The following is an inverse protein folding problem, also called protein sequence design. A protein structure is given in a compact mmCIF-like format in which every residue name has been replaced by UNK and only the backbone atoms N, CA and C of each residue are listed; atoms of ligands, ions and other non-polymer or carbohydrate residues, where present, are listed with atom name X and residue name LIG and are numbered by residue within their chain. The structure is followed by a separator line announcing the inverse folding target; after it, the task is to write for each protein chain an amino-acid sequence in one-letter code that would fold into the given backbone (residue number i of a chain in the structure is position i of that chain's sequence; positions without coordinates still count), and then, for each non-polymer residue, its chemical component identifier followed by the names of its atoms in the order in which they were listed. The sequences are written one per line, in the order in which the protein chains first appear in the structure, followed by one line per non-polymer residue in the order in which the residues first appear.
data_IF_299601349468
#
_entry.id   IF_299601349468
#
_cell.length_a   1.000
_cell.length_b   1.000
_cell.length_c   1.000
_cell.angle_alpha   90.00
_cell.angle_beta   90.00
_cell.angle_gamma   90.00
#
_symmetry.space_group_name_H-M   'P 1'
#
loop_
_entity.id
_entity.type
_entity.pdbx_description
1 polymer ?
#
# COMPACT_ATOMS: atom_id res chain seq x y z
N UNK A 1 -5.11 8.69 9.48
CA UNK A 1 -5.84 9.01 8.98
C UNK A 1 -6.99 8.28 9.59
N UNK A 2 -8.46 8.90 9.11
CA UNK A 2 -9.91 8.14 9.46
C UNK A 2 -9.78 6.78 8.25
N UNK A 3 -9.54 7.24 7.03
CA UNK A 3 -9.11 5.92 5.92
C UNK A 3 -8.97 5.53 6.20
N UNK A 4 -7.40 4.99 7.05
CA UNK A 4 -7.07 3.89 7.50
C UNK A 4 -7.26 2.85 8.27
N UNK A 5 -7.94 3.85 9.37
CA UNK A 5 -8.76 3.69 10.59
C UNK A 5 -10.32 2.09 9.99
N UNK A 6 -10.83 2.92 9.25
CA UNK A 6 -11.48 2.02 8.72
C UNK A 6 -11.31 1.16 7.38
N UNK A 7 -10.00 1.22 6.88
CA UNK A 7 -9.76 0.07 6.09
C UNK A 7 -9.32 -1.29 7.24
N UNK A 8 -8.42 -0.85 8.31
CA UNK A 8 -7.98 -1.76 9.32
C UNK A 8 -8.82 -2.40 9.77
N UNK A 9 -10.36 -1.88 10.07
CA UNK A 9 -11.08 -2.27 10.69
C UNK A 9 -12.10 -3.18 9.66
N UNK A 10 -12.58 -2.86 8.52
CA UNK A 10 -13.04 -4.02 7.26
C UNK A 10 -11.73 -5.38 7.16
N UNK A 11 -10.75 -4.58 7.39
CA UNK A 11 -9.75 -6.19 7.09
C UNK A 11 -9.78 -7.08 7.72
N UNK A 12 -10.21 -6.77 9.08
CA UNK A 12 -10.49 -7.01 11.08
C UNK A 12 -11.19 -8.76 10.29
N UNK A 13 -12.34 -8.49 9.55
CA UNK A 13 -13.41 -8.96 9.20
C UNK A 13 -13.09 -10.38 8.63
N UNK A 14 -12.34 -10.05 8.15
CA UNK A 14 -11.84 -11.29 6.96
C UNK A 14 -10.02 -11.60 7.08
N UNK A 15 -9.18 -10.72 7.82
CA UNK A 15 -7.99 -11.56 7.86
C UNK A 15 -7.53 -11.85 9.37
N UNK A 16 -6.91 -12.27 9.57
CA UNK A 16 -6.13 -12.43 10.92
C UNK A 16 -5.44 -11.20 11.14
N UNK A 17 -5.42 -11.11 12.55
CA UNK A 17 -4.88 -9.96 13.59
C UNK A 17 -3.59 -9.80 13.07
N UNK A 18 -2.80 -10.76 12.57
CA UNK A 18 -1.03 -10.56 12.17
C UNK A 18 -1.14 -9.94 10.72
N UNK A 19 -2.29 -10.99 9.90
CA UNK A 19 -2.23 -9.84 8.63
C UNK A 19 -2.51 -8.38 8.35
N UNK A 20 -3.67 -8.32 9.52
CA UNK A 20 -3.89 -6.80 9.76
C UNK A 20 -2.20 -6.05 10.35
N UNK A 21 -2.01 -6.64 11.06
CA UNK A 21 -0.77 -5.78 11.68
C UNK A 21 0.27 -5.68 10.60
N UNK A 22 0.62 -6.53 9.77
CA UNK A 22 1.24 -6.05 8.60
C UNK A 22 1.13 -5.40 7.93
N UNK A 23 -0.49 -5.08 7.29
CA UNK A 23 -1.26 -4.30 6.45
C UNK A 23 -0.83 -2.69 7.22
N UNK A 24 -1.04 -2.57 8.37
CA UNK A 24 -0.55 -1.41 9.06
C UNK A 24 0.59 -0.74 8.92
N UNK A 25 1.54 -1.73 9.08
CA UNK A 25 3.17 -1.17 8.79
C UNK A 25 3.85 -1.06 7.23
N UNK A 26 2.89 -1.74 6.67
CA UNK A 26 2.70 -1.28 4.99
C UNK A 26 2.30 0.19 5.14
N UNK A 27 1.52 0.31 5.73
CA UNK A 27 0.35 1.74 5.36
C UNK A 27 1.77 2.69 6.41
N UNK A 28 2.32 2.27 7.07
CA UNK A 28 3.24 3.38 8.18
C UNK A 28 4.39 3.72 7.08
N UNK A 29 4.70 2.07 6.74
CA UNK A 29 5.92 2.64 5.69
C UNK A 29 5.75 3.44 4.70
N UNK A 30 4.93 2.97 3.35
CA UNK A 30 4.08 4.32 2.73
C UNK A 30 4.44 5.53 3.09
N UNK A 31 3.14 6.02 4.02
CA UNK A 31 3.60 7.22 4.81
C UNK A 31 4.40 7.64 5.01
N UNK A 32 6.08 7.06 5.39
CA UNK A 32 6.92 7.70 5.83
C UNK A 32 7.46 7.93 4.39
N UNK A 33 7.57 6.95 3.52
CA UNK A 33 8.18 7.37 1.97
C UNK A 33 7.33 8.21 1.46
N UNK A 34 6.23 8.42 1.36
CA UNK A 34 5.79 9.85 1.16
C UNK A 34 5.79 11.18 1.45
N UNK A 35 6.50 11.00 2.75
CA UNK A 35 6.18 12.35 3.66
C UNK A 35 6.74 13.62 3.01
N UNK A 36 6.04 14.63 2.58
CA UNK A 36 6.21 15.66 2.01
C UNK A 36 5.67 15.77 0.85
N UNK A 37 5.23 14.73 0.16
CA UNK A 37 4.73 14.41 -1.29
C UNK A 37 2.98 14.83 -0.90
N UNK A 38 2.28 15.43 -1.45
CA UNK A 38 0.86 15.85 -1.60
C UNK A 38 0.01 15.60 -3.02
N UNK A 39 -1.11 15.07 -3.18
CA UNK A 39 -1.76 15.18 -4.53
C UNK A 39 -2.27 16.81 -4.76
N UNK A 40 -2.72 17.04 -6.17
CA UNK A 40 -3.30 18.19 -6.34
C UNK A 40 -3.94 18.43 -5.72
N UNK A 41 -4.72 18.01 -4.97
CA UNK A 41 -6.13 18.33 -4.02
C UNK A 41 -5.46 18.97 -2.90
N UNK A 42 -3.98 18.91 -2.47
CA UNK A 42 -3.15 19.25 -1.38
C UNK A 42 -3.20 18.39 -0.40
N UNK A 43 -4.29 16.85 -0.46
CA UNK A 43 -4.01 16.18 1.15
C UNK A 43 -2.88 15.11 0.71
N UNK A 44 -2.07 14.42 1.37
CA UNK A 44 -1.09 13.72 1.24
C UNK A 44 -1.04 12.64 0.42
N UNK A 45 0.29 12.89 -0.37
CA UNK A 45 -0.09 11.32 -1.02
C UNK A 45 -0.55 9.94 -0.89
N UNK A 46 -0.15 9.71 0.52
CA UNK A 46 -0.61 8.12 0.87
C UNK A 46 -1.99 8.40 0.65
N UNK A 47 -2.78 9.40 1.22
CA UNK A 47 -4.48 8.73 0.54
C UNK A 47 -4.80 8.16 -0.65
N UNK A 48 -4.16 8.34 -1.70
CA UNK A 48 -3.99 7.76 -2.53
C UNK A 48 -4.00 6.05 -3.13
N UNK A 49 -3.19 5.41 -2.49
CA UNK A 49 -2.78 4.35 -2.26
C UNK A 49 -3.51 3.91 -1.14
N UNK A 50 -3.69 4.58 -0.37
CA UNK A 50 -4.90 3.99 0.56
C UNK A 50 -6.13 3.73 0.29
N UNK A 51 -6.80 5.08 -0.57
CA UNK A 51 -8.07 4.44 -1.15
C UNK A 51 -7.99 3.24 -2.04
N UNK A 52 -7.21 3.14 -2.83
CA UNK A 52 -7.38 1.55 -3.74
C UNK A 52 -7.38 0.93 -2.73
N UNK A 53 -6.47 0.67 -1.76
CA UNK A 53 -6.22 -0.45 -1.16
C UNK A 53 -7.90 -0.83 -0.12
N UNK A 54 -8.63 0.73 -0.04
CA UNK A 54 -9.77 0.44 0.48
C UNK A 54 -10.83 -0.13 -0.57
N UNK A 55 -11.03 0.01 -1.39
CA UNK A 55 -11.57 0.13 -3.07
C UNK A 55 -11.22 -1.90 -3.02
N UNK A 56 -10.06 -1.85 -2.84
CA UNK A 56 -9.42 -3.99 -2.73
C UNK A 56 -10.03 -4.23 -1.61
N UNK A 57 -10.21 -3.63 -0.43
CA UNK A 57 -10.25 -4.36 0.70
C UNK A 57 -11.95 -4.93 0.44
N UNK A 58 -12.93 -4.10 -0.13
CA UNK A 58 -14.22 -4.58 -0.11
C UNK A 58 -14.34 -5.88 -1.25
N UNK A 59 -13.33 -6.67 -1.89
CA UNK A 59 -13.37 -7.51 -2.48
C UNK A 59 -12.51 -8.82 -1.87
N UNK A 60 -12.49 -8.56 -0.73
CA UNK A 60 -11.96 -8.92 0.58
C UNK A 60 -10.43 -10.16 -0.25
N UNK A 61 -9.71 -9.17 -1.04
CA UNK A 61 -8.64 -9.61 -1.32
C UNK A 61 -7.13 -9.74 -0.27
N UNK A 62 -6.56 -10.46 -0.91
CA UNK A 62 -5.50 -11.14 0.44
C UNK A 62 -4.19 -9.89 0.46
N UNK A 63 -3.49 -10.63 1.89
CA UNK A 63 -2.76 -9.40 2.80
C UNK A 63 -1.59 -9.11 1.10
N UNK A 64 -0.67 -9.80 0.48
CA UNK A 64 -0.22 -8.98 -0.28
C UNK A 64 -0.71 -8.28 -1.32
N UNK A 65 -1.66 -8.33 -2.01
CA UNK A 65 -1.97 -7.96 -2.55
C UNK A 65 -2.99 -6.27 -2.35
N UNK A 66 -3.04 -6.60 -1.02
CA UNK A 66 -3.65 -4.94 -0.40
C UNK A 66 -2.15 -4.67 0.05
N UNK A 67 -1.49 -5.32 0.63
CA UNK A 67 -0.02 -4.36 1.06
C UNK A 67 0.56 -3.78 -0.10
N UNK A 68 0.82 -4.54 -1.68
CA UNK A 68 1.31 -3.87 -2.75
C UNK A 68 0.39 -2.41 -2.81
N UNK A 69 -0.80 -3.02 -3.09
CA UNK A 69 -1.32 -1.43 -3.20
C UNK A 69 -1.33 -0.24 -2.53
N UNK A 70 -0.75 -0.37 -1.25
CA UNK A 70 -0.43 0.61 -0.39
C UNK A 70 0.74 0.82 -0.84
N UNK A 71 1.66 0.49 -1.22
CA UNK A 71 3.05 0.29 -2.11
C UNK A 71 3.43 0.30 -3.20
N UNK A 72 2.53 0.60 -4.43
CA UNK A 72 2.75 0.49 -5.10
C UNK A 72 3.39 1.31 -5.78
N UNK A 73 3.05 2.97 -5.59
CA UNK A 73 4.10 3.98 -5.77
C UNK A 73 5.01 4.62 -5.07
N UNK A 74 5.70 3.80 -4.17
CA UNK A 74 6.99 3.96 -3.15
C UNK A 74 7.87 3.99 -4.41
N UNK A 75 8.24 2.68 -4.55
CA UNK A 75 9.27 2.90 -5.79
C UNK A 75 9.29 3.72 -6.90
N UNK A 76 8.46 3.90 -7.30
CA UNK A 76 8.88 5.03 -8.73
C UNK A 76 8.80 6.07 -7.87
N UNK A 77 8.26 6.65 -7.33
CA UNK A 77 8.04 8.04 -6.68
C UNK A 77 8.74 8.48 -5.47
N UNK A 78 9.51 7.48 -4.98
CA UNK A 78 10.67 7.45 -3.29
C UNK A 78 12.13 7.18 -4.09
N UNK A 79 12.72 7.44 -2.96
CA UNK A 79 14.08 6.49 -3.56
C UNK A 79 14.35 5.15 -2.83
N UNK A 80 12.84 4.41 -2.49
CA UNK A 80 13.12 3.41 -1.67
C UNK A 80 13.10 2.31 -3.10
N UNK A 81 14.14 1.11 -2.74
CA UNK A 81 14.43 0.31 -4.05
C UNK A 81 12.99 -1.27 -3.82
N UNK A 82 12.95 -1.79 -4.82
CA UNK A 82 12.42 -3.05 -4.83
C UNK A 82 12.85 -4.49 -4.02
N UNK A 83 14.24 -4.21 -3.98
CA UNK A 83 14.87 -5.25 -2.98
C UNK A 83 14.69 -4.42 -1.59
N UNK A 84 14.25 -3.57 -0.98
CA UNK A 84 13.89 -2.80 0.12
C UNK A 84 12.34 -3.09 0.35
N UNK A 85 11.28 -3.04 -0.90
CA UNK A 85 10.64 -3.77 -0.54
C UNK A 85 10.43 -5.46 -0.19
N UNK A 86 11.26 -6.11 -0.91
CA UNK A 86 11.07 -7.15 -1.06
C UNK A 86 11.81 -7.62 0.89
N UNK A 87 12.44 -7.17 1.19
CA UNK A 87 13.20 -7.57 2.05
C UNK A 87 11.73 -7.32 3.72
N UNK A 88 11.30 -6.35 3.66
CA UNK A 88 10.40 -5.85 4.76
C UNK A 88 8.92 -6.92 4.38
N UNK A 89 8.53 -6.79 2.96
CA UNK A 89 7.10 -7.08 3.19
C UNK A 89 7.11 -8.67 2.26
N UNK A 90 8.32 -9.20 1.91
CA UNK A 90 8.32 -10.14 1.02
C UNK A 90 8.15 -10.48 -0.36
N UNK A 91 8.77 -11.13 -0.81
CA UNK A 91 9.08 -11.41 -2.30
C UNK A 91 7.94 -10.89 -2.90
N UNK A 92 6.38 -11.85 -2.50
CA UNK A 92 5.82 -11.73 -3.39
C UNK A 92 5.17 -9.96 -3.46
N UNK A 93 4.78 -9.71 -1.97
CA UNK A 93 4.46 -8.21 -2.53
C UNK A 93 5.41 -7.65 -3.65
N UNK A 94 6.91 -7.59 -3.65
CA UNK A 94 7.41 -6.83 -3.90
C UNK A 94 7.72 -7.00 -6.00
N UNK A 95 7.06 -8.16 -5.89
CA UNK A 95 6.56 -8.68 -7.38
C UNK A 95 5.31 -7.93 -8.07
N UNK A 96 4.72 -7.90 -6.62
CA UNK A 96 2.97 -7.04 -7.66
C UNK A 96 3.26 -5.77 -7.51
N UNK A 97 4.56 -5.15 -6.79
CA UNK A 97 4.51 -3.90 -6.48
C UNK A 97 4.77 -3.36 -8.23
N UNK A 98 6.19 -4.28 -8.65
CA UNK A 98 6.71 -4.08 -9.90
C UNK A 98 5.92 -4.02 -10.60
N UNK A 99 4.84 -5.33 -10.82
CA UNK A 99 4.10 -5.07 -12.10
C UNK A 99 3.06 -4.35 -12.21
N UNK A 100 2.62 -3.61 -10.92
CA UNK A 100 1.58 -2.68 -10.92
C UNK A 100 2.46 -1.49 -11.30
N UNK A 101 3.56 -1.49 -10.96
CA UNK A 101 4.43 -0.02 -11.55
C UNK A 101 4.64 0.01 -13.12
N UNK A 102 5.07 -1.08 -13.44
CA UNK A 102 5.02 -1.75 -15.03
C UNK A 102 3.95 -1.28 -16.20
N UNK A 103 2.68 -1.56 -15.46
CA UNK A 103 1.28 -1.37 -16.01
C UNK A 103 0.91 0.05 -16.42
N UNK A 104 0.97 0.77 -15.06
CA UNK A 104 0.85 2.18 -14.90
C UNK A 104 1.73 2.80 -16.11
N UNK A 105 2.95 2.31 -16.54
CA UNK A 105 3.66 3.09 -17.47
C UNK A 105 3.60 2.61 -19.03
N UNK A 106 2.27 2.10 -19.15
CA UNK A 106 1.77 1.42 -20.89
C UNK A 106 1.21 2.44 -21.34
N UNK A 107 0.81 3.75 -20.50
CA UNK A 107 0.00 4.80 -21.34
C UNK A 107 0.61 5.63 -21.83
#
# INVERSE_FOLDING_TARGET
MPEAEILFSETSHYLKAEDVTQLKNAYLFGQGAHSGQFRKSGEPYISHPLAVAGILSKLHLDVPTLTAALLHDVVEDTDISKAEISERFGESVAELVDGVSKLTKIE
#
